data_IF_403227291524
#
_entry.id   IF_403227291524
#
_cell.length_a   1.000
_cell.length_b   1.000
_cell.length_c   1.000
_cell.angle_alpha   90.00
_cell.angle_beta   90.00
_cell.angle_gamma   90.00
#
_symmetry.space_group_name_H-M   'P 1'
#
loop_
_entity.id
_entity.type
_entity.pdbx_description
1 polymer ?
#
# COMPACT_ATOMS: atom_id res chain seq x y z
N UNK A 1 36.31 11.48 8.07
CA UNK A 1 36.20 10.06 8.01
C UNK A 1 35.19 9.48 7.21
N UNK A 2 35.42 8.69 6.21
CA UNK A 2 34.64 8.27 4.83
C UNK A 2 34.30 6.88 5.92
N UNK A 3 32.90 6.92 6.12
CA UNK A 3 32.32 5.05 6.61
C UNK A 3 31.59 4.22 5.50
N UNK A 4 32.57 3.35 5.03
CA UNK A 4 32.24 2.94 4.24
C UNK A 4 31.00 1.49 4.50
N UNK A 5 29.72 1.91 3.98
CA UNK A 5 28.61 0.94 3.68
C UNK A 5 28.85 -0.06 2.38
N UNK A 6 29.64 -1.17 2.71
CA UNK A 6 29.73 -1.72 1.60
C UNK A 6 28.21 -2.74 1.28
N UNK A 7 27.46 -2.87 0.33
CA UNK A 7 26.26 -3.66 -0.16
C UNK A 7 27.12 -5.00 -0.44
N UNK A 8 25.83 -5.80 0.22
CA UNK A 8 26.39 -7.60 0.23
C UNK A 8 26.64 -7.92 -1.31
N UNK A 9 27.26 -8.83 -1.68
CA UNK A 9 27.63 -8.33 -3.29
C UNK A 9 27.05 -10.18 -4.14
N UNK A 10 26.16 -10.10 -3.78
CA UNK A 10 25.48 -11.46 -4.43
C UNK A 10 23.84 -11.32 -4.29
N UNK A 11 23.25 -10.74 -5.12
CA UNK A 11 21.89 -10.61 -5.28
C UNK A 11 21.00 -11.80 -6.14
N UNK A 12 20.38 -13.01 -5.08
CA UNK A 12 19.97 -13.99 -5.10
C UNK A 12 19.34 -13.60 -6.96
N UNK A 13 19.89 -14.47 -7.86
CA UNK A 13 19.62 -14.57 -9.05
C UNK A 13 17.74 -14.32 -9.81
N UNK A 14 17.34 -15.11 -9.24
CA UNK A 14 15.96 -14.89 -8.91
C UNK A 14 15.03 -13.50 -8.90
N UNK A 15 15.87 -12.88 -7.77
CA UNK A 15 15.17 -11.50 -7.63
C UNK A 15 15.70 -10.75 -8.57
N UNK A 16 17.06 -10.80 -9.27
CA UNK A 16 17.37 -9.81 -10.70
C UNK A 16 16.66 -9.96 -11.41
N UNK A 17 16.33 -11.44 -12.04
CA UNK A 17 15.33 -11.75 -12.94
C UNK A 17 14.29 -11.02 -13.07
N UNK A 18 13.52 -11.28 -11.71
CA UNK A 18 12.02 -10.10 -11.50
C UNK A 18 12.62 -9.01 -11.78
N UNK A 19 13.79 -8.28 -11.06
CA UNK A 19 13.84 -7.15 -11.11
C UNK A 19 13.47 -6.84 -12.69
N UNK A 20 14.64 -7.36 -13.81
CA UNK A 20 14.72 -7.40 -15.18
C UNK A 20 13.57 -7.57 -15.79
N UNK A 21 12.81 -8.22 -15.56
CA UNK A 21 11.20 -8.32 -16.40
C UNK A 21 9.99 -7.03 -15.31
N UNK A 22 9.92 -6.67 -14.40
CA UNK A 22 9.54 -5.83 -14.18
C UNK A 22 9.67 -4.20 -14.65
N UNK A 23 11.06 -4.03 -15.04
CA UNK A 23 11.50 -3.17 -15.73
C UNK A 23 10.81 -2.52 -17.00
N UNK A 24 10.57 -3.45 -17.75
CA UNK A 24 10.43 -3.43 -19.18
C UNK A 24 8.89 -3.14 -19.16
N UNK A 25 8.39 -3.26 -18.67
CA UNK A 25 6.57 -3.01 -18.38
C UNK A 25 5.88 -1.79 -17.86
N UNK A 26 7.22 -1.39 -17.13
CA UNK A 26 6.19 0.10 -16.25
C UNK A 26 7.91 1.31 -15.95
N UNK A 27 7.41 2.69 -16.43
CA UNK A 27 8.49 3.23 -16.83
C UNK A 27 8.68 4.21 -15.08
N UNK A 28 8.28 3.60 -13.87
CA UNK A 28 7.83 4.58 -12.52
C UNK A 28 8.03 3.38 -11.72
N UNK A 29 9.36 3.10 -11.16
CA UNK A 29 9.48 1.77 -10.77
C UNK A 29 9.00 1.54 -9.21
N UNK A 30 8.56 2.37 -8.01
CA UNK A 30 8.75 2.58 -6.69
C UNK A 30 6.80 2.70 -7.06
N UNK A 31 6.24 4.00 -7.56
CA UNK A 31 4.98 4.16 -7.33
C UNK A 31 4.22 3.08 -8.19
N UNK A 32 4.54 2.42 -8.63
CA UNK A 32 4.04 1.18 -9.59
C UNK A 32 4.24 -0.14 -8.50
N UNK A 33 4.73 0.22 -8.22
CA UNK A 33 4.83 -0.83 -7.07
C UNK A 33 3.91 -1.37 -5.99
N UNK A 34 3.93 0.17 -5.25
CA UNK A 34 2.84 0.47 -4.02
C UNK A 34 1.09 0.44 -4.92
N UNK A 35 1.35 1.07 -6.26
CA UNK A 35 -0.21 0.97 -6.63
C UNK A 35 -0.70 -0.50 -7.26
N UNK A 36 0.31 -1.55 -7.31
CA UNK A 36 -0.24 -2.64 -7.57
C UNK A 36 -0.31 -3.58 -6.73
N UNK A 37 0.32 -3.66 -5.13
CA UNK A 37 -0.19 -4.09 -3.93
C UNK A 37 -1.55 -3.33 -3.64
N UNK A 38 -1.87 -2.06 -3.47
CA UNK A 38 -3.00 -1.64 -3.01
C UNK A 38 -4.01 -2.31 -4.14
N UNK A 39 -3.85 -2.44 -5.54
CA UNK A 39 -4.80 -3.01 -6.23
C UNK A 39 -5.13 -4.65 -5.71
N UNK A 40 -3.95 -5.03 -5.53
CA UNK A 40 -4.24 -6.68 -5.58
C UNK A 40 -5.05 -6.77 -4.45
N UNK A 41 -4.66 -5.45 -2.91
CA UNK A 41 -5.48 -5.69 -1.73
C UNK A 41 -6.66 -5.14 -2.35
N UNK A 42 -7.10 -4.61 -3.00
CA UNK A 42 -8.75 -4.28 -3.57
C UNK A 42 -9.29 -5.42 -3.79
N UNK A 43 -8.57 -5.54 -4.88
CA UNK A 43 -9.31 -6.82 -6.07
C UNK A 43 -9.20 -7.89 -4.63
N UNK A 44 -9.01 -8.15 -3.21
CA UNK A 44 -9.73 -9.44 -2.50
C UNK A 44 -11.25 -9.30 -2.02
N UNK A 45 -11.84 -7.84 -2.18
CA UNK A 45 -12.78 -7.78 -1.53
C UNK A 45 -14.23 -7.71 -2.83
N UNK A 46 -13.61 -6.47 -3.96
CA UNK A 46 -14.26 -6.51 -5.42
C UNK A 46 -14.70 -7.81 -5.80
N UNK A 47 -14.50 -9.11 -5.46
CA UNK A 47 -15.02 -10.20 -6.31
C UNK A 47 -16.54 -10.91 -5.79
N UNK A 48 -17.58 -11.37 -6.32
CA UNK A 48 -18.52 -11.32 -6.70
C UNK A 48 -18.54 -12.57 -5.77
N UNK A 49 -17.87 -13.60 -5.13
CA UNK A 49 -17.96 -14.36 -3.91
C UNK A 49 -17.15 -14.14 -3.06
N UNK A 50 -16.79 -12.69 -2.51
CA UNK A 50 -16.08 -12.56 -1.35
C UNK A 50 -16.57 -12.71 -0.01
N UNK A 51 -17.66 -12.70 0.10
CA UNK A 51 -18.92 -12.68 1.26
C UNK A 51 -18.46 -14.02 2.00
N UNK A 52 -18.34 -14.85 1.59
CA UNK A 52 -18.01 -15.92 2.35
C UNK A 52 -16.71 -16.52 2.57
N UNK A 53 -16.14 -16.35 2.17
CA UNK A 53 -14.70 -16.28 2.46
C UNK A 53 -13.38 -14.81 2.94
N UNK A 54 -14.32 -13.73 2.80
CA UNK A 54 -13.58 -12.47 2.89
C UNK A 54 -13.10 -12.12 3.79
N UNK A 55 -13.18 -12.33 5.31
CA UNK A 55 -12.59 -12.36 6.61
C UNK A 55 -10.86 -13.21 6.72
N UNK A 56 -10.94 -14.18 6.63
CA UNK A 56 -9.99 -15.42 6.47
C UNK A 56 -9.02 -15.21 5.24
N UNK A 57 -9.45 -14.16 4.17
CA UNK A 57 -8.53 -14.35 3.10
C UNK A 57 -7.67 -12.89 3.49
N UNK A 58 -8.68 -11.62 4.22
CA UNK A 58 -7.82 -10.68 4.45
C UNK A 58 -6.71 -11.04 5.57
N UNK A 59 -6.94 -11.87 6.67
CA UNK A 59 -6.03 -12.48 7.63
C UNK A 59 -4.59 -13.23 7.01
N UNK A 60 -4.78 -13.89 6.01
CA UNK A 60 -3.89 -14.93 5.23
C UNK A 60 -3.45 -13.73 4.22
N UNK A 61 -3.93 -12.53 4.19
CA UNK A 61 -3.47 -11.65 3.23
C UNK A 61 -2.42 -10.29 3.94
N UNK A 62 -2.32 -10.38 4.99
CA UNK A 62 -1.96 -9.55 6.83
C UNK A 62 -0.75 -10.49 6.70
N UNK A 63 -0.98 -11.56 6.70
CA UNK A 63 0.23 -12.54 6.96
C UNK A 63 1.04 -12.43 6.52
N UNK A 64 0.30 -12.66 5.31
CA UNK A 64 1.51 -12.59 3.59
C UNK A 64 2.42 -11.40 3.82
N UNK A 65 1.60 -9.71 3.96
CA UNK A 65 2.03 -8.60 4.26
C UNK A 65 3.51 -8.68 5.40
N UNK A 66 3.31 -9.51 6.26
CA UNK A 66 4.09 -9.96 7.50
C UNK A 66 5.60 -10.28 6.58
N UNK A 67 5.30 -11.90 6.07
CA UNK A 67 6.03 -12.19 5.54
C UNK A 67 7.14 -11.26 4.27
N UNK A 68 6.62 -10.05 3.98
CA UNK A 68 6.83 -9.46 3.00
C UNK A 68 8.08 -8.55 3.77
N UNK A 69 7.98 -7.78 5.03
CA UNK A 69 8.47 -7.21 5.84
C UNK A 69 9.55 -8.13 6.68
N UNK A 70 8.99 -9.10 6.38
CA UNK A 70 10.41 -10.31 7.04
C UNK A 70 11.35 -10.94 5.61
N UNK A 71 11.16 -10.08 4.90
CA UNK A 71 12.20 -10.91 3.68
C UNK A 71 11.71 -11.97 2.85
N UNK A 72 10.60 -12.46 3.17
CA UNK A 72 10.06 -13.35 2.56
C UNK A 72 8.89 -14.09 1.82
N UNK A 73 9.17 -13.05 0.27
CA UNK A 73 8.23 -13.30 -0.96
C UNK A 73 7.47 -14.13 -1.10
N UNK A 74 6.28 -14.17 -1.81
CA UNK A 74 5.75 -15.46 -1.69
C UNK A 74 5.63 -15.34 -3.48
N UNK A 75 5.52 -14.08 -4.05
CA UNK A 75 5.86 -14.53 -5.34
C UNK A 75 6.83 -12.77 -5.94
N UNK A 76 6.72 -12.76 -7.37
CA UNK A 76 7.74 -11.83 -8.32
C UNK A 76 7.13 -9.98 -7.75
N UNK A 77 5.69 -9.93 -7.09
CA UNK A 77 5.42 -8.32 -7.15
C UNK A 77 5.64 -8.32 -5.25
N UNK A 78 5.53 -9.73 -4.39
CA UNK A 78 5.99 -9.60 -3.13
C UNK A 78 7.29 -9.47 -3.22
N UNK A 79 8.45 -9.65 -3.96
CA UNK A 79 9.76 -9.62 -4.01
C UNK A 79 10.33 -8.38 -4.30
N UNK A 80 10.03 -7.92 -5.58
CA UNK A 80 9.37 -6.00 -5.65
C UNK A 80 9.49 -5.72 -4.43
N UNK A 81 7.85 -5.73 -3.62
CA UNK A 81 7.39 -4.71 -2.90
C UNK A 81 9.10 -4.80 -1.31
N UNK A 82 9.24 -6.05 -1.21
CA UNK A 82 10.45 -6.75 -0.48
C UNK A 82 11.61 -5.56 -0.57
N UNK A 83 11.81 -5.84 -1.75
CA UNK A 83 12.99 -4.66 -2.03
C UNK A 83 13.01 -3.34 -1.90
N UNK A 84 11.90 -2.87 -2.47
CA UNK A 84 11.30 -1.35 -1.79
C UNK A 84 11.29 -1.09 -0.55
N UNK A 85 10.21 -2.14 0.54
CA UNK A 85 10.55 -1.86 1.63
C UNK A 85 12.08 -1.72 2.83
N UNK A 86 13.10 -2.90 2.06
CA UNK A 86 14.48 -2.43 2.37
C UNK A 86 15.35 -1.66 1.90
N UNK A 87 14.67 -0.65 1.05
CA UNK A 87 15.52 0.42 0.32
C UNK A 87 14.67 1.71 1.14
N UNK A 88 14.02 1.57 1.52
CA UNK A 88 12.96 2.91 1.90
C UNK A 88 12.39 2.03 2.82
N UNK A 89 12.79 3.13 3.96
CA UNK A 89 12.33 3.03 5.84
C UNK A 89 10.77 3.39 5.99
N UNK A 90 10.12 2.44 5.52
CA UNK A 90 8.82 2.33 5.29
C UNK A 90 8.25 1.76 6.07
N UNK A 91 7.33 2.46 7.35
CA UNK A 91 6.70 1.48 8.38
C UNK A 91 5.23 0.74 7.18
N UNK A 92 5.44 -0.47 8.33
CA UNK A 92 4.10 -1.32 8.13
C UNK A 92 2.57 -1.10 7.83
N UNK A 93 2.71 0.13 9.16
CA UNK A 93 1.65 0.29 9.76
C UNK A 93 0.49 0.83 8.89
N UNK A 94 0.72 1.65 7.85
CA UNK A 94 -0.02 2.37 6.24
C UNK A 94 -0.57 0.87 5.84
N UNK A 95 0.35 0.05 5.45
CA UNK A 95 -0.15 -1.30 4.77
C UNK A 95 -1.59 -2.21 5.61
N UNK A 96 -1.05 -2.50 6.61
CA UNK A 96 -1.98 -2.49 7.77
C UNK A 96 -3.23 -2.04 7.55
N UNK A 97 -3.11 -0.81 7.93
CA UNK A 97 -4.41 0.50 7.80
C UNK A 97 -5.33 -0.13 6.19
N UNK A 98 -4.47 0.04 5.24
CA UNK A 98 -5.50 -0.51 3.91
C UNK A 98 -6.00 -1.75 4.20
N UNK A 99 -5.21 -3.30 4.78
CA UNK A 99 -5.95 -4.38 4.74
C UNK A 99 -7.91 -3.66 6.02
N UNK A 100 -7.28 -2.59 6.90
CA UNK A 100 -8.62 -2.33 7.81
C UNK A 100 -9.38 -1.90 7.17
N UNK A 101 -9.00 -1.27 5.99
CA UNK A 101 -10.15 -0.65 5.27
C UNK A 101 -10.72 -1.59 4.49
N UNK A 102 -10.41 -2.75 4.27
CA UNK A 102 -10.89 -3.83 3.18
C UNK A 102 -12.21 -5.01 3.85
N UNK A 103 -11.21 -4.64 5.44
CA UNK A 103 -12.41 -5.42 6.64
C UNK A 103 -13.95 -4.69 6.67
N UNK A 104 -13.45 -3.18 6.59
CA UNK A 104 -15.07 -2.17 6.77
C UNK A 104 -15.58 -2.48 5.55
N UNK A 105 -14.57 -2.54 4.73
CA UNK A 105 -15.67 -2.75 3.14
C UNK A 105 -17.06 -3.97 2.94
N UNK A 106 -16.18 -5.15 3.33
CA UNK A 106 -17.24 -6.58 3.72
C UNK A 106 -18.15 -6.48 4.70
N UNK A 107 -17.65 -5.72 5.87
CA UNK A 107 -18.65 -5.77 6.94
C UNK A 107 -19.41 -4.37 7.55
N UNK A 108 -19.40 -3.44 6.86
CA UNK A 108 -20.22 -2.18 7.57
C UNK A 108 -20.49 -1.47 5.92
N UNK A 109 -22.04 -1.38 5.59
CA UNK A 109 -22.64 -0.74 4.72
C UNK A 109 -22.95 0.43 4.93
N UNK A 110 -22.84 0.94 6.14
CA UNK A 110 -23.46 2.45 6.28
C UNK A 110 -22.31 3.13 7.53
N UNK A 111 -21.88 4.23 7.44
CA UNK A 111 -21.59 4.78 8.36
C UNK A 111 -22.57 5.56 8.93
N UNK A 112 -22.30 5.94 10.50
CA UNK A 112 -23.44 6.82 11.54
C UNK A 112 -23.18 8.14 11.51
N UNK A 113 -22.23 8.42 11.50
CA UNK A 113 -21.70 10.06 11.39
C UNK A 113 -20.24 10.50 10.64
N UNK A 114 -19.70 11.38 10.66
CA UNK A 114 -18.43 11.55 9.76
C UNK A 114 -17.45 11.36 10.03
N UNK A 115 -17.37 10.70 11.22
CA UNK A 115 -15.84 10.90 12.33
C UNK A 115 -15.66 9.26 11.65
N UNK A 116 -16.81 8.35 11.87
CA UNK A 116 -16.73 7.27 11.42
C UNK A 116 -15.98 7.26 9.44
N UNK A 117 -16.88 7.80 8.88
CA UNK A 117 -16.67 8.18 7.41
C UNK A 117 -15.37 8.56 7.60
N UNK A 118 -14.76 9.56 8.15
CA UNK A 118 -13.12 9.71 8.20
C UNK A 118 -12.16 8.59 8.17
N UNK A 119 -12.81 8.11 9.27
CA UNK A 119 -11.80 6.78 9.42
C UNK A 119 -11.62 5.72 8.51
N UNK A 120 -13.06 5.83 7.78
CA UNK A 120 -12.72 4.71 6.58
C UNK A 120 -11.95 5.39 5.80
N UNK A 121 -12.26 6.54 5.13
CA UNK A 121 -11.13 7.51 4.01
C UNK A 121 -9.68 7.74 4.57
N UNK A 122 -9.62 7.81 5.50
CA UNK A 122 -7.89 7.43 6.65
C UNK A 122 -7.09 5.75 5.92
N UNK A 123 -8.16 4.76 6.27
CA UNK A 123 -7.48 3.61 6.16
C UNK A 123 -8.03 3.54 4.48
N UNK A 124 -8.61 3.95 3.51
CA UNK A 124 -8.99 3.29 2.14
C UNK A 124 -7.80 4.00 1.39
N UNK A 125 -7.54 5.77 1.87
CA UNK A 125 -7.19 6.81 0.83
C UNK A 125 -5.90 7.26 1.38
N UNK A 126 -5.53 7.18 2.54
CA UNK A 126 -4.41 7.94 3.43
C UNK A 126 -3.52 7.39 3.45
N UNK A 127 -3.81 6.04 4.14
CA UNK A 127 -2.30 4.77 3.96
C UNK A 127 -2.33 4.76 3.04
N UNK A 128 -2.66 4.44 1.82
CA UNK A 128 -2.02 4.21 0.87
C UNK A 128 -0.87 5.40 0.16
N UNK A 129 -1.99 6.87 0.26
CA UNK A 129 -1.26 7.63 0.09
C UNK A 129 0.50 7.83 1.33
N UNK A 130 0.56 7.59 2.17
CA UNK A 130 1.57 7.58 3.41
C UNK A 130 2.87 6.25 2.85
N UNK A 131 1.90 5.58 2.21
CA UNK A 131 3.24 4.41 1.62
C UNK A 131 3.92 4.88 1.03
N UNK A 132 3.80 5.91 0.08
CA UNK A 132 4.67 6.63 -1.01
C UNK A 132 5.70 7.55 0.08
N UNK A 133 5.35 7.92 0.94
CA UNK A 133 6.07 9.18 1.85
C UNK A 133 7.66 8.85 1.52
N UNK A 134 8.28 7.97 2.25
CA UNK A 134 9.67 7.63 2.85
C UNK A 134 10.47 7.70 1.24
N UNK A 135 9.74 7.16 0.08
CA UNK A 135 10.89 7.45 -1.46
C UNK A 135 10.43 8.45 -2.11
N UNK A 136 9.57 9.20 -1.55
CA UNK A 136 9.69 11.05 -1.71
C UNK A 136 11.18 11.59 -1.35
N UNK A 137 11.97 11.73 -2.54
CA UNK A 137 13.11 12.61 -1.93
C UNK A 137 12.58 14.12 -2.03
N UNK A 138 12.84 14.91 -0.86
CA UNK A 138 12.83 15.77 -0.35
C UNK A 138 13.51 16.54 0.07
N UNK A 139 13.25 17.68 -1.14
CA UNK A 139 13.99 19.21 -0.50
C UNK A 139 13.23 19.78 0.40
N UNK A 140 13.97 20.49 1.11
CA UNK A 140 13.85 20.98 2.69
C UNK A 140 13.05 20.98 3.03
N UNK A 141 12.15 20.92 2.70
CA UNK A 141 10.47 20.82 3.32
C UNK A 141 10.32 19.86 4.42
N UNK A 142 9.93 20.36 5.80
CA UNK A 142 9.51 19.63 6.97
C UNK A 142 8.64 18.27 6.47
N UNK A 143 9.27 16.81 6.54
CA UNK A 143 8.22 15.74 6.73
C UNK A 143 7.16 15.90 7.14
N UNK A 144 6.68 16.61 8.49
CA UNK A 144 5.20 16.74 9.31
C UNK A 144 4.37 17.20 8.04
N UNK A 145 4.61 18.51 7.17
CA UNK A 145 4.10 18.91 6.48
C UNK A 145 3.53 18.45 5.20
N UNK A 146 4.23 17.51 4.65
CA UNK A 146 3.99 16.12 3.59
C UNK A 146 3.03 15.01 4.03
N UNK A 147 3.09 15.12 5.57
CA UNK A 147 2.01 14.04 5.80
C UNK A 147 0.40 14.94 5.96
N UNK A 148 0.78 16.29 5.94
CA UNK A 148 -0.45 16.42 6.69
C UNK A 148 -0.96 17.09 5.22
N UNK A 149 -0.22 17.44 4.20
CA UNK A 149 -0.41 17.25 2.83
C UNK A 149 -1.21 16.24 2.02
N UNK A 150 -0.79 15.16 2.21
CA UNK A 150 -1.00 13.86 1.76
C UNK A 150 -2.29 13.32 2.34
N UNK A 151 -2.70 13.76 3.95
CA UNK A 151 -3.81 13.32 4.48
C UNK A 151 -5.02 13.92 4.37
N UNK A 152 -4.97 15.53 3.73
CA UNK A 152 -6.03 16.47 3.50
C UNK A 152 -6.21 16.14 1.93
N UNK A 153 -5.39 15.70 1.11
CA UNK A 153 -5.77 15.78 0.00
C UNK A 153 -5.85 14.49 -0.34
N UNK A 154 -6.13 12.92 0.17
CA UNK A 154 -6.44 12.05 0.01
C UNK A 154 -7.64 11.70 0.59
N UNK A 155 -8.15 12.48 1.73
CA UNK A 155 -9.46 12.69 2.26
C UNK A 155 -10.43 13.49 1.16
N UNK A 156 -10.08 14.44 0.55
CA UNK A 156 -10.75 15.27 0.00
C UNK A 156 -10.92 14.66 -1.55
N UNK A 157 -10.45 13.51 -2.10
CA UNK A 157 -10.36 12.99 -3.17
C UNK A 157 -11.26 11.55 -3.01
N UNK A 158 -11.00 11.09 -1.87
CA UNK A 158 -11.95 10.10 -1.26
C UNK A 158 -13.47 10.35 -1.00
N UNK A 159 -13.87 11.84 -0.43
CA UNK A 159 -15.28 12.21 0.26
C UNK A 159 -15.72 12.65 -1.55
N UNK A 160 -14.66 12.64 -2.49
CA UNK A 160 -15.31 13.29 -4.06
C UNK A 160 -15.54 12.15 -4.76
N UNK A 161 -14.73 11.20 -4.89
CA UNK A 161 -15.19 9.86 -5.36
C UNK A 161 -16.40 9.11 -4.79
N UNK A 162 -16.61 9.35 -3.58
CA UNK A 162 -17.92 8.61 -2.58
C UNK A 162 -19.06 9.62 -3.16
N UNK A 163 -19.15 10.58 -3.35
CA UNK A 163 -20.20 12.02 -3.66
C UNK A 163 -20.17 11.47 -5.11
N UNK A 164 -19.83 11.53 -6.01
CA UNK A 164 -19.73 10.94 -6.98
C UNK A 164 -20.42 9.59 -7.45
N UNK A 165 -20.26 8.60 -6.59
CA UNK A 165 -21.04 7.25 -6.75
C UNK A 165 -21.64 6.96 -6.25
N UNK A 166 -22.30 7.89 -5.11
CA UNK A 166 -23.90 8.20 -4.92
C UNK A 166 -24.84 8.35 -6.17
N UNK A 167 -24.72 8.72 -7.16
CA UNK A 167 -25.78 8.82 -8.00
C UNK A 167 -25.58 7.51 -8.99
N UNK A 168 -24.53 6.77 -8.75
CA UNK A 168 -24.27 5.09 -9.92
C UNK A 168 -25.26 3.83 -8.74
N UNK A 169 -25.29 4.18 -7.45
CA UNK A 169 -26.11 3.00 -6.86
C UNK A 169 -27.62 3.43 -6.66
#
# INVERSE_FOLDING_TARGET
MKDSWTVPESRPTYLQEAYERCTHTFPARDKNIYQAWCRRTDDLVDEPNAIDVGVDVLDRWEERLQDIFNGRPHDILDAALTDTVYKFPIDIKPFKDLIDGMRMDITKCRYENFEELYQYCYHVAVAPGLMVVPSVELQPEPLRKLYDTVLYVCIAVQITNILRDVKEE
#
